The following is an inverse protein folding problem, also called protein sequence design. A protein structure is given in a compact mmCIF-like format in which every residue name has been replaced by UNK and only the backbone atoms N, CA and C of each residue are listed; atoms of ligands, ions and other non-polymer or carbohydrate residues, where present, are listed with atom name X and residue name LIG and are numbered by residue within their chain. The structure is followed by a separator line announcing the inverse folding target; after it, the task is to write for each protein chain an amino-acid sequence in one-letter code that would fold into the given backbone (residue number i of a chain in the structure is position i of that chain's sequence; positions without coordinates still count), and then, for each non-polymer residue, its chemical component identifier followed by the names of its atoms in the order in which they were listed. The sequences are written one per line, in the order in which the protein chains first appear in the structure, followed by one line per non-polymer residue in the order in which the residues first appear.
data_IF_254835074807
#
_entry.id   IF_254835074807
#
_cell.length_a   1.000
_cell.length_b   1.000
_cell.length_c   1.000
_cell.angle_alpha   90.00
_cell.angle_beta   90.00
_cell.angle_gamma   90.00
#
_symmetry.space_group_name_H-M   'P 1'
#
loop_
_entity.id
_entity.type
_entity.pdbx_description
1 polymer ?
#
# COMPACT_ATOMS: atom_id res chain seq x y z
N UNK A 1 -31.58 0.20 10.47
CA UNK A 1 -31.05 1.67 9.85
C UNK A 1 -29.51 2.15 10.12
N UNK A 2 -28.87 1.30 9.36
CA UNK A 2 -27.45 1.51 9.00
C UNK A 2 -26.63 2.89 9.30
N UNK A 3 -25.57 3.05 9.79
CA UNK A 3 -24.75 4.34 10.07
C UNK A 3 -24.31 4.71 8.92
N UNK A 4 -24.96 6.14 9.27
CA UNK A 4 -24.35 7.34 8.56
C UNK A 4 -22.82 8.04 8.98
N UNK A 5 -21.89 7.18 8.32
CA UNK A 5 -20.62 8.17 9.04
C UNK A 5 -20.77 9.30 8.22
N UNK A 6 -21.13 10.72 8.54
CA UNK A 6 -20.99 11.91 8.63
C UNK A 6 -20.98 12.05 6.73
N UNK A 7 -22.04 12.30 6.21
CA UNK A 7 -22.24 12.56 4.82
C UNK A 7 -21.71 11.81 3.91
N UNK A 8 -21.00 10.53 4.02
CA UNK A 8 -20.85 9.32 3.21
C UNK A 8 -21.02 8.69 3.70
N UNK A 9 -21.38 7.73 2.58
CA UNK A 9 -22.27 6.07 2.13
C UNK A 9 -21.03 5.54 1.85
N UNK A 10 -20.64 4.82 2.46
CA UNK A 10 -20.22 3.45 1.97
C UNK A 10 -20.39 1.79 1.80
N UNK A 11 -21.66 1.58 1.79
CA UNK A 11 -22.35 0.83 1.79
C UNK A 11 -21.64 -0.54 1.11
N UNK A 12 -21.12 -0.01 -0.14
CA UNK A 12 -21.09 -0.69 -1.11
C UNK A 12 -19.55 -1.16 -0.84
N UNK A 13 -18.78 -0.67 -0.19
CA UNK A 13 -17.30 -1.19 0.26
C UNK A 13 -17.77 -2.21 2.19
N UNK A 14 -18.57 -1.37 2.80
CA UNK A 14 -18.31 -2.21 3.86
C UNK A 14 -19.73 -3.20 3.97
N UNK A 15 -20.65 -3.95 3.29
CA UNK A 15 -21.26 -5.08 2.71
C UNK A 15 -21.78 -4.93 1.04
N UNK A 16 -20.47 -4.89 0.73
CA UNK A 16 -20.90 -5.25 -0.70
C UNK A 16 -21.76 -6.87 -1.21
N UNK A 17 -22.31 -6.48 -2.17
CA UNK A 17 -23.27 -7.73 -2.72
C UNK A 17 -22.33 -8.75 -3.49
N UNK A 18 -22.35 -10.38 -3.31
CA UNK A 18 -21.66 -11.16 -3.64
C UNK A 18 -21.04 -11.07 -5.08
N UNK A 19 -22.19 -11.15 -6.05
CA UNK A 19 -21.98 -10.94 -7.15
C UNK A 19 -21.18 -9.88 -7.84
N UNK A 20 -21.25 -8.51 -6.76
CA UNK A 20 -19.97 -7.21 -7.34
C UNK A 20 -19.23 -7.90 -6.55
N UNK A 21 -18.29 -8.11 -5.83
CA UNK A 21 -16.78 -8.95 -4.95
C UNK A 21 -16.68 -9.60 -6.28
N UNK A 22 -17.63 -10.85 -6.76
CA UNK A 22 -17.14 -11.96 -8.27
C UNK A 22 -16.57 -11.00 -9.39
N UNK A 23 -17.35 -9.75 -9.70
CA UNK A 23 -16.80 -8.77 -10.60
C UNK A 23 -16.16 -8.06 -10.23
N UNK A 24 -15.60 -7.44 -9.13
CA UNK A 24 -14.54 -6.72 -8.94
C UNK A 24 -13.28 -7.45 -8.73
N UNK A 25 -13.15 -9.30 -8.47
CA UNK A 25 -12.68 -9.95 -8.08
C UNK A 25 -12.05 -10.59 -9.45
N UNK A 26 -12.70 -10.66 -10.52
CA UNK A 26 -12.49 -10.76 -11.72
C UNK A 26 -11.85 -9.36 -12.68
N UNK A 27 -12.43 -8.42 -12.25
CA UNK A 27 -11.61 -7.21 -13.40
C UNK A 27 -10.13 -7.03 -12.43
N UNK A 28 -9.77 -7.31 -11.32
CA UNK A 28 -8.45 -7.09 -10.93
C UNK A 28 -7.64 -8.28 -11.39
N UNK A 29 -8.39 -9.74 -11.54
CA UNK A 29 -7.74 -10.77 -12.13
C UNK A 29 -7.19 -9.92 -13.76
N UNK A 30 -7.90 -9.88 -14.53
CA UNK A 30 -7.82 -9.01 -15.63
C UNK A 30 -6.36 -8.08 -15.89
N UNK A 31 -6.73 -7.10 -14.87
CA UNK A 31 -5.90 -5.72 -14.12
C UNK A 31 -4.56 -6.64 -14.04
N UNK A 32 -4.03 -7.52 -13.46
CA UNK A 32 -2.89 -8.02 -13.00
C UNK A 32 -2.37 -9.26 -14.01
N UNK A 33 -2.77 -9.20 -15.19
CA UNK A 33 -2.23 -9.69 -16.20
C UNK A 33 -1.78 -8.60 -17.27
N UNK A 34 -2.20 -7.65 -17.15
CA UNK A 34 -1.90 -6.42 -17.77
C UNK A 34 -0.14 -5.94 -17.83
N UNK A 35 0.17 -5.59 -18.76
CA UNK A 35 1.83 -6.00 -18.90
C UNK A 35 2.09 -4.52 -18.06
N UNK A 36 1.38 -3.69 -17.50
CA UNK A 36 1.56 -2.24 -16.85
C UNK A 36 0.94 -2.01 -15.71
N UNK A 37 0.58 -3.08 -15.09
CA UNK A 37 -0.18 -2.78 -13.88
C UNK A 37 0.36 -2.53 -12.68
N UNK A 38 0.92 -1.68 -12.03
CA UNK A 38 1.70 -1.14 -11.16
C UNK A 38 0.70 -1.11 -9.65
N UNK A 39 0.55 -2.42 -9.10
CA UNK A 39 -0.77 -2.53 -7.83
C UNK A 39 -1.16 -1.08 -7.20
N UNK A 40 -0.06 -0.86 -6.04
CA UNK A 40 -0.29 0.36 -5.34
C UNK A 40 -0.33 1.66 -5.85
N UNK A 41 -0.26 2.05 -7.18
CA UNK A 41 -0.49 3.50 -7.69
C UNK A 41 -1.81 3.44 -8.63
N UNK A 42 -1.61 2.22 -9.02
CA UNK A 42 -2.52 2.51 -10.13
C UNK A 42 -4.32 1.88 -9.34
N UNK A 43 -4.23 1.12 -8.14
CA UNK A 43 -5.20 1.64 -6.96
C UNK A 43 -5.40 2.63 -6.19
N UNK A 44 -4.81 2.98 -6.19
CA UNK A 44 -4.55 4.79 -5.22
C UNK A 44 -5.41 5.71 -6.44
N UNK A 45 -5.29 5.50 -7.95
CA UNK A 45 -5.25 6.08 -9.29
C UNK A 45 -6.70 6.26 -9.11
N UNK A 46 -7.44 4.69 -9.51
CA UNK A 46 -8.85 4.16 -9.29
C UNK A 46 -9.49 4.80 -8.26
N UNK A 47 -8.60 4.67 -6.64
CA UNK A 47 -9.87 5.01 -5.72
C UNK A 47 -9.99 6.86 -5.82
N UNK A 48 -8.82 7.31 -6.19
CA UNK A 48 -8.85 9.16 -6.55
C UNK A 48 -10.47 9.33 -7.62
N UNK A 49 -10.05 8.56 -8.57
CA UNK A 49 -10.82 8.74 -9.60
C UNK A 49 -12.31 7.67 -9.48
N UNK A 50 -13.05 7.07 -8.53
CA UNK A 50 -14.27 6.93 -7.71
C UNK A 50 -14.47 8.01 -7.15
N UNK A 51 -13.56 8.60 -6.07
CA UNK A 51 -13.94 9.46 -5.05
C UNK A 51 -14.42 10.64 -6.14
N UNK A 52 -13.35 11.41 -6.73
CA UNK A 52 -13.53 12.47 -7.73
C UNK A 52 -15.04 12.30 -8.45
N UNK A 53 -15.30 11.34 -8.89
CA UNK A 53 -16.44 11.35 -9.73
C UNK A 53 -18.09 10.48 -8.79
N UNK A 54 -17.79 10.39 -7.33
CA UNK A 54 -18.33 10.86 -6.73
C UNK A 54 -18.92 11.92 -6.13
N UNK A 55 -17.63 13.05 -5.80
CA UNK A 55 -17.92 14.14 -5.10
C UNK A 55 -18.40 14.84 -6.64
N UNK A 56 -18.02 14.47 -7.68
CA UNK A 56 -18.93 15.66 -9.02
C UNK A 56 -20.31 15.33 -9.09
N UNK A 57 -20.90 14.20 -8.90
CA UNK A 57 -22.07 13.56 -8.82
C UNK A 57 -23.29 14.00 -7.54
N UNK A 58 -22.17 14.61 -6.55
CA UNK A 58 -23.11 14.90 -4.91
C UNK A 58 -24.13 16.00 -4.94
N UNK A 59 -25.26 15.64 -4.18
CA UNK A 59 -26.30 16.55 -4.20
C UNK A 59 -26.28 16.54 -2.90
N UNK A 60 -26.01 17.91 -2.74
CA UNK A 60 -26.29 18.42 -1.40
C UNK A 60 -24.58 18.42 -0.10
N UNK A 61 -24.52 17.53 0.43
CA UNK A 61 -23.36 17.05 1.38
C UNK A 61 -23.11 15.77 2.04
N UNK A 62 -24.25 15.07 0.63
CA UNK A 62 -23.85 13.59 0.66
C UNK A 62 -23.23 13.05 -0.40
N UNK A 63 -21.68 12.25 -0.68
CA UNK A 63 -21.44 11.54 -1.05
C UNK A 63 -21.50 10.13 -0.99
N UNK A 64 -21.91 9.46 -2.36
CA UNK A 64 -22.53 8.46 -2.46
C UNK A 64 -21.43 7.59 -3.55
N UNK A 65 -20.99 6.74 -2.94
CA UNK A 65 -20.05 5.80 -4.04
C UNK A 65 -21.12 4.05 -4.17
N UNK A 66 -21.20 3.94 -4.77
CA UNK A 66 -21.92 2.78 -5.54
C UNK A 66 -21.55 1.84 -6.28
N UNK A 67 -21.69 0.59 -5.80
CA UNK A 67 -20.95 -1.02 -7.12
C UNK A 67 -20.70 -0.22 -8.24
N UNK A 68 -21.73 0.18 -9.37
CA UNK A 68 -22.00 0.14 -10.21
C UNK A 68 -20.87 1.36 -10.68
N UNK A 69 -20.47 2.49 -9.99
CA UNK A 69 -19.26 3.69 -10.32
C UNK A 69 -17.99 2.67 -10.34
N UNK A 70 -18.12 1.72 -9.27
CA UNK A 70 -16.64 1.28 -8.74
C UNK A 70 -16.44 0.60 -10.35
N UNK A 71 -17.52 -0.64 -10.65
CA UNK A 71 -16.84 -1.11 -11.89
C UNK A 71 -16.28 -0.52 -12.47
N UNK A 72 -17.63 0.26 -13.24
CA UNK A 72 -17.79 1.25 -14.42
C UNK A 72 -15.45 2.04 -14.17
N UNK A 73 -15.39 2.70 -13.07
CA UNK A 73 -13.78 2.82 -13.30
C UNK A 73 -12.96 1.97 -13.41
N UNK A 74 -13.33 0.61 -13.10
CA UNK A 74 -13.00 -0.36 -13.21
C UNK A 74 -12.15 -1.11 -14.98
N UNK A 75 -13.67 -0.61 -15.46
CA UNK A 75 -13.88 -1.22 -16.74
C UNK A 75 -13.05 -0.01 -17.76
N UNK A 76 -13.02 1.40 -17.10
CA UNK A 76 -12.70 2.38 -17.76
C UNK A 76 -11.04 2.14 -18.17
N UNK A 77 -10.63 1.70 -16.66
CA UNK A 77 -9.22 1.53 -16.63
C UNK A 77 -8.39 -0.10 -17.37
N UNK A 78 -9.60 -0.97 -17.48
CA UNK A 78 -9.21 -2.35 -18.32
C UNK A 78 -9.03 -1.48 -19.57
N UNK A 79 -10.30 -0.61 -19.93
CA UNK A 79 -9.80 -0.29 -21.77
C UNK A 79 -8.92 0.58 -22.11
N UNK A 80 -9.16 1.12 -21.53
CA UNK A 80 -7.75 2.04 -21.23
C UNK A 80 -6.27 1.33 -21.77
N UNK A 81 -6.38 0.05 -20.76
CA UNK A 81 -4.97 -0.41 -20.68
C UNK A 81 -5.05 -1.49 -21.78
N UNK A 82 -6.24 -1.76 -22.17
CA UNK A 82 -6.47 -2.89 -24.00
C UNK A 82 -6.15 -1.50 -24.50
N UNK A 83 -6.59 -0.64 -25.03
CA UNK A 83 -6.18 0.46 -25.86
C UNK A 83 -4.73 0.71 -26.21
N UNK A 84 -4.00 1.06 -24.82
CA UNK A 84 -2.61 1.03 -24.97
C UNK A 84 -1.78 -0.60 -25.31
N UNK A 85 -1.94 -0.95 -25.07
CA UNK A 85 -1.43 -2.71 -25.64
C UNK A 85 -1.62 -2.80 -27.58
N UNK A 86 -3.08 -2.23 -27.70
CA UNK A 86 -3.43 -2.31 -28.96
C UNK A 86 -2.80 -0.73 -30.08
N UNK A 87 -2.71 0.06 -29.22
CA UNK A 87 -2.10 1.02 -30.11
C UNK A 87 -0.77 0.94 -30.09
N UNK A 88 0.36 -0.05 -29.41
CA UNK A 88 0.92 -0.04 -29.53
C UNK A 88 2.16 -0.90 -30.39
N UNK A 89 0.92 -1.61 -30.95
CA UNK A 89 0.51 -2.71 -32.11
C UNK A 89 0.56 -1.89 -33.70
N UNK A 90 0.01 -0.71 -33.40
CA UNK A 90 -0.78 0.40 -35.07
C UNK A 90 0.47 1.49 -35.32
N UNK A 91 1.26 1.85 -34.38
CA UNK A 91 2.13 2.94 -34.63
C UNK A 91 3.52 2.46 -35.17
N UNK A 92 3.64 1.67 -36.19
CA UNK A 92 4.72 0.76 -36.69
C UNK A 92 4.49 0.92 -38.00
N UNK A 93 3.44 1.14 -38.58
CA UNK A 93 3.17 1.46 -40.06
C UNK A 93 2.81 2.62 -40.67
N UNK A 94 3.95 3.59 -40.26
CA UNK A 94 4.49 4.75 -41.79
C UNK A 94 5.54 4.13 -42.62
N UNK A 95 4.87 4.14 -43.86
CA UNK A 95 5.97 3.68 -44.72
C UNK A 95 7.02 5.25 -45.21
N UNK A 96 8.20 4.74 -44.78
CA UNK A 96 8.47 5.71 -45.68
C UNK A 96 8.88 5.65 -47.06
N UNK A 97 8.61 6.47 -47.51
CA UNK A 97 8.64 7.37 -49.41
C UNK A 97 9.46 7.55 -49.40
N UNK A 98 10.53 7.05 -50.53
CA UNK A 98 12.23 7.31 -50.43
C UNK A 98 12.03 8.31 -51.54
N UNK A 99 11.75 9.82 -51.48
CA UNK A 99 12.31 10.77 -52.50
C UNK A 99 12.17 11.75 -51.71
N UNK A 100 13.12 12.07 -51.01
CA UNK A 100 13.46 13.49 -50.51
C UNK A 100 14.48 13.61 -49.41
N UNK A 101 15.15 13.92 -49.42
CA UNK A 101 16.76 14.52 -48.85
C UNK A 101 16.55 15.75 -48.44
N UNK A 102 16.65 16.63 -47.54
CA UNK A 102 17.95 17.10 -47.03
C UNK A 102 18.91 16.89 -45.83
N UNK A 103 20.20 17.09 -46.31
CA UNK A 103 21.05 17.12 -44.87
C UNK A 103 21.33 18.13 -43.83
N UNK A 104 21.55 17.51 -42.67
CA UNK A 104 21.84 18.37 -41.68
C UNK A 104 22.60 17.01 -40.49
N UNK A 105 23.85 16.96 -40.86
CA UNK A 105 24.92 16.94 -40.05
C UNK A 105 24.82 16.80 -38.45
N UNK A 106 24.50 15.59 -37.53
CA UNK A 106 25.14 15.52 -35.88
C UNK A 106 25.36 13.58 -36.10
N UNK A 107 26.65 13.86 -35.70
CA UNK A 107 27.23 12.40 -35.29
C UNK A 107 27.63 12.70 -34.03
N UNK A 108 27.85 11.96 -32.80
CA UNK A 108 28.89 11.32 -32.61
C UNK A 108 28.13 9.52 -32.40
N UNK A 109 29.17 8.58 -32.68
CA UNK A 109 29.81 7.01 -32.09
C UNK A 109 28.42 6.14 -32.21
N UNK A 110 29.02 5.31 -32.50
CA UNK A 110 28.62 3.63 -32.46
C UNK A 110 28.98 2.89 -31.79
N UNK A 111 27.87 1.91 -31.07
CA UNK A 111 27.89 0.85 -30.47
C UNK A 111 26.70 -0.18 -31.08
N UNK A 112 27.68 -1.10 -31.76
CA UNK A 112 27.49 -2.17 -32.65
C UNK A 112 27.22 -3.45 -31.73
N UNK A 113 25.52 -3.53 -31.91
CA UNK A 113 25.26 -5.04 -31.35
C UNK A 113 24.20 -5.78 -32.44
N UNK A 114 25.04 -6.40 -32.98
CA UNK A 114 24.33 -7.81 -33.89
C UNK A 114 23.42 -8.79 -33.28
N UNK A 115 21.67 -8.45 -33.64
CA UNK A 115 21.23 -9.61 -33.06
C UNK A 115 21.20 -10.90 -33.27
N UNK A 116 20.94 -12.10 -32.58
CA UNK A 116 21.01 -13.74 -32.79
C UNK A 116 19.60 -13.41 -32.47
N UNK A 117 18.68 -13.97 -33.81
CA UNK A 117 17.58 -14.89 -34.04
C UNK A 117 16.67 -15.22 -32.79
N UNK A 118 15.71 -14.96 -32.24
CA UNK A 118 14.40 -15.55 -32.40
C UNK A 118 14.68 -17.30 -31.63
N UNK A 119 14.38 -17.31 -30.09
CA UNK A 119 13.78 -18.19 -29.65
C UNK A 119 12.75 -17.53 -28.39
N UNK A 120 11.53 -17.72 -28.41
CA UNK A 120 10.62 -17.24 -27.75
C UNK A 120 11.21 -17.47 -25.88
N UNK A 121 11.13 -16.19 -25.48
CA UNK A 121 10.85 -16.86 -23.65
C UNK A 121 9.35 -16.04 -23.65
N UNK A 122 9.32 -17.53 -22.98
CA UNK A 122 8.07 -17.71 -21.78
C UNK A 122 7.59 -16.42 -21.03
N UNK A 123 7.01 -15.54 -21.45
CA UNK A 123 6.54 -14.61 -20.17
C UNK A 123 5.59 -15.08 -18.98
N UNK A 124 7.16 -14.88 -18.04
CA UNK A 124 6.57 -14.96 -16.62
C UNK A 124 5.49 -13.73 -16.37
N UNK A 125 5.23 -12.73 -16.04
CA UNK A 125 4.25 -12.22 -15.47
C UNK A 125 5.11 -11.80 -14.20
N UNK A 126 5.24 -10.55 -14.02
CA UNK A 126 6.08 -9.60 -12.95
C UNK A 126 4.42 -8.99 -11.95
N UNK A 127 4.10 -9.81 -11.65
CA UNK A 127 3.34 -9.66 -10.44
C UNK A 127 4.13 -9.17 -9.21
N UNK A 128 3.05 -8.59 -8.39
CA UNK A 128 3.43 -8.80 -7.07
C UNK A 128 3.62 -9.63 -6.22
N UNK A 129 5.50 -10.32 -6.21
CA UNK A 129 6.09 -11.26 -5.77
C UNK A 129 6.40 -10.77 -4.46
N UNK A 130 5.68 -11.27 -3.60
CA UNK A 130 5.74 -11.97 -2.08
C UNK A 130 6.28 -13.34 -2.70
N UNK A 131 7.70 -14.06 -3.05
CA UNK A 131 8.34 -14.76 -2.20
C UNK A 131 9.57 -14.58 -3.10
N UNK A 132 10.63 -14.41 -2.67
CA UNK A 132 12.06 -14.40 -2.97
C UNK A 132 12.38 -16.19 -2.85
N UNK A 133 11.73 -17.06 -3.74
CA UNK A 133 11.72 -18.30 -3.38
C UNK A 133 13.31 -18.85 -3.36
N UNK A 134 14.34 -18.35 -4.41
CA UNK A 134 15.58 -18.02 -4.34
C UNK A 134 16.37 -16.75 -4.49
N UNK A 135 17.35 -17.01 -3.87
CA UNK A 135 18.46 -15.16 -3.88
C UNK A 135 18.94 -15.61 -4.99
N UNK A 136 19.40 -14.28 -5.49
CA UNK A 136 20.44 -14.04 -6.50
C UNK A 136 21.33 -15.01 -7.26
N UNK A 137 22.04 -15.22 -8.37
CA UNK A 137 22.79 -15.50 -8.40
C UNK A 137 24.21 -14.57 -7.67
N UNK A 138 24.92 -15.42 -7.09
CA UNK A 138 26.52 -15.37 -6.07
C UNK A 138 25.78 -14.16 -4.99
N UNK A 139 24.55 -14.41 -4.31
CA UNK A 139 24.35 -14.27 -2.74
C UNK A 139 24.85 -15.59 -2.11
N UNK A 140 25.62 -15.23 -0.88
CA UNK A 140 26.07 -16.57 0.18
C UNK A 140 25.00 -17.05 0.80
N UNK A 141 25.20 -18.09 1.09
CA UNK A 141 23.83 -18.89 2.44
C UNK A 141 23.79 -17.88 3.44
N UNK A 142 24.90 -17.75 3.91
CA UNK A 142 24.88 -16.71 4.86
C UNK A 142 24.15 -15.22 5.24
N UNK A 143 24.10 -14.37 4.14
CA UNK A 143 23.68 -13.38 3.70
C UNK A 143 22.14 -13.53 3.22
N UNK A 144 22.22 -14.66 2.85
CA UNK A 144 20.34 -14.65 2.02
C UNK A 144 19.71 -15.15 3.89
N UNK A 145 20.26 -16.38 4.77
CA UNK A 145 20.08 -16.58 5.91
C UNK A 145 19.59 -14.79 6.95
N UNK A 146 20.44 -14.26 6.88
CA UNK A 146 20.35 -13.05 7.10
C UNK A 146 19.29 -12.31 6.83
N UNK A 147 19.23 -12.30 5.31
CA UNK A 147 18.03 -11.39 5.06
C UNK A 147 17.11 -12.22 5.06
N UNK A 148 16.40 -13.22 5.51
CA UNK A 148 15.20 -14.08 5.90
C UNK A 148 15.13 -13.79 7.32
N UNK A 149 16.28 -13.99 8.10
CA UNK A 149 15.72 -13.20 9.56
C UNK A 149 15.41 -11.61 9.39
N UNK A 150 15.90 -10.76 8.95
CA UNK A 150 15.36 -9.53 8.93
C UNK A 150 14.44 -9.11 8.38
N UNK A 151 13.47 -10.01 7.05
CA UNK A 151 12.47 -10.02 6.74
C UNK A 151 11.05 -10.86 8.34
N UNK A 152 12.11 -11.79 8.50
CA UNK A 152 10.85 -11.73 9.95
C UNK A 152 10.71 -11.14 10.89
N UNK A 153 11.83 -10.34 11.21
CA UNK A 153 12.17 -9.23 11.60
C UNK A 153 11.07 -8.00 11.58
N UNK A 154 10.99 -7.68 10.38
CA UNK A 154 9.96 -6.75 9.92
C UNK A 154 8.73 -7.23 9.98
N UNK A 155 8.85 -8.51 9.85
CA UNK A 155 6.89 -9.04 10.02
C UNK A 155 6.75 -8.86 11.38
N UNK A 156 6.81 -9.57 12.51
CA UNK A 156 7.14 -9.38 13.41
C UNK A 156 6.57 -7.84 14.44
N UNK A 157 7.38 -6.80 13.86
CA UNK A 157 7.52 -5.37 14.20
C UNK A 157 6.14 -5.47 13.25
N UNK A 158 5.69 -5.32 12.47
CA UNK A 158 4.19 -4.95 11.81
C UNK A 158 3.18 -5.58 12.65
N UNK A 159 2.85 -7.18 12.93
CA UNK A 159 2.32 -8.30 14.05
C UNK A 159 2.13 -6.94 14.95
N UNK A 160 3.44 -6.61 15.85
CA UNK A 160 2.98 -6.01 17.15
C UNK A 160 2.82 -4.07 17.16
N UNK A 161 2.91 -3.67 15.76
CA UNK A 161 2.07 -2.81 15.34
C UNK A 161 0.55 -3.04 15.26
N UNK A 162 0.01 -4.06 14.81
CA UNK A 162 -1.61 -4.59 14.71
C UNK A 162 -2.31 -4.85 15.83
N UNK A 163 -1.15 -5.81 16.87
CA UNK A 163 -1.78 -5.52 18.35
C UNK A 163 -1.31 -4.36 18.65
N UNK A 164 -1.01 -3.47 18.68
CA UNK A 164 -1.15 -2.54 19.82
C UNK A 164 -2.20 -0.97 19.01
N UNK A 165 -2.77 -1.54 17.39
CA UNK A 165 -4.15 -0.97 17.19
C UNK A 165 -5.04 -1.10 17.77
N UNK A 166 -5.32 -2.57 17.98
CA UNK A 166 -5.89 -3.52 17.87
C UNK A 166 -6.40 -2.95 20.07
N UNK A 167 -5.28 -3.36 20.54
CA UNK A 167 -5.39 -2.66 22.02
C UNK A 167 -5.87 -1.43 22.26
N UNK A 168 -5.45 0.18 21.30
CA UNK A 168 -5.81 1.15 21.18
C UNK A 168 -7.46 1.11 21.15
N UNK A 169 -8.22 0.97 20.15
CA UNK A 169 -9.32 0.91 19.95
C UNK A 169 -10.30 -0.12 21.38
N UNK A 170 -9.67 -1.64 21.90
CA UNK A 170 -10.39 -2.11 23.28
C UNK A 170 -10.52 -0.77 24.21
N UNK A 171 -9.09 -0.45 24.54
CA UNK A 171 -9.00 0.90 25.77
C UNK A 171 -10.03 2.18 25.11
N UNK A 172 -10.21 2.25 23.62
CA UNK A 172 -11.18 3.57 23.59
C UNK A 172 -12.62 3.48 24.02
N UNK A 173 -12.97 1.98 23.63
CA UNK A 173 -13.85 1.32 23.94
C UNK A 173 -14.50 1.24 25.54
N UNK A 174 -13.41 1.05 25.98
CA UNK A 174 -13.67 0.52 27.67
C UNK A 174 -13.85 1.98 28.29
N UNK A 175 -12.72 2.69 28.14
CA UNK A 175 -13.15 4.61 28.00
C UNK A 175 -14.50 4.86 27.81
N UNK A 176 -15.25 4.65 26.84
CA UNK A 176 -16.09 5.38 26.39
C UNK A 176 -17.21 4.54 27.43
N UNK A 177 -17.01 3.08 27.66
CA UNK A 177 -18.45 2.27 28.05
C UNK A 177 -18.18 2.67 29.35
N UNK A 178 -17.26 3.37 30.38
CA UNK A 178 -17.40 4.20 31.37
C UNK A 178 -17.87 5.44 31.64
N UNK A 179 -17.79 6.13 30.47
CA UNK A 179 -18.29 7.80 30.42
C UNK A 179 -20.07 7.71 30.47
N UNK A 180 -20.43 6.79 29.51
CA UNK A 180 -21.64 6.43 29.53
C UNK A 180 -22.22 6.07 30.43
N UNK A 181 -21.92 5.17 31.77
CA UNK A 181 -22.20 4.84 32.78
C UNK A 181 -23.18 5.74 33.40
N UNK A 182 -24.51 5.81 34.11
CA UNK A 182 -24.95 6.57 35.21
C UNK A 182 -24.66 6.94 36.07
N UNK A 183 -24.37 8.42 36.30
CA UNK A 183 -24.00 8.98 37.46
C UNK A 183 -24.98 8.93 38.52
N UNK A 184 -25.24 8.13 39.29
CA UNK A 184 -26.09 7.97 41.01
C UNK A 184 -25.25 8.50 41.20
N UNK A 185 -26.25 9.61 41.75
CA UNK A 185 -25.93 10.53 43.04
C UNK A 185 -26.57 10.22 44.32
N UNK A 186 -27.07 9.42 44.14
CA UNK A 186 -28.25 8.57 45.30
C UNK A 186 -27.25 8.14 46.89
N UNK A 187 -27.54 9.23 47.59
CA UNK A 187 -27.23 8.97 49.17
C UNK A 187 -25.80 8.52 49.40
N UNK A 188 -25.09 9.25 50.08
CA UNK A 188 -24.20 9.64 51.35
C UNK A 188 -23.80 8.33 52.06
N UNK A 189 -23.53 6.85 52.05
CA UNK A 189 -23.31 6.11 52.67
C UNK A 189 -21.85 5.72 52.62
N UNK A 190 -21.06 5.42 53.82
CA UNK A 190 -19.70 5.00 53.68
C UNK A 190 -19.13 3.92 52.35
N UNK A 191 -20.05 2.82 51.96
CA UNK A 191 -19.61 2.01 50.89
C UNK A 191 -20.05 2.78 50.04
N UNK A 192 -21.20 3.86 49.96
CA UNK A 192 -21.16 4.54 48.47
C UNK A 192 -19.62 5.10 48.10
N UNK A 193 -19.26 5.81 49.20
CA UNK A 193 -18.53 6.79 48.88
C UNK A 193 -16.57 5.91 48.62
N UNK A 194 -16.48 4.84 48.99
CA UNK A 194 -15.69 3.75 48.50
C UNK A 194 -15.80 3.40 47.21
N UNK A 195 -16.74 3.32 46.60
CA UNK A 195 -17.33 2.75 45.26
C UNK A 195 -17.07 3.70 44.36
N UNK A 196 -17.17 5.21 44.54
CA UNK A 196 -17.11 6.57 44.04
C UNK A 196 -15.65 6.34 43.49
N UNK A 197 -14.43 6.31 44.66
CA UNK A 197 -13.31 6.24 44.68
C UNK A 197 -12.80 4.93 44.05
N UNK A 198 -13.14 3.77 44.00
CA UNK A 198 -12.66 2.63 43.36
C UNK A 198 -12.62 3.42 41.53
N UNK A 199 -14.16 3.58 41.44
CA UNK A 199 -14.40 3.89 39.78
C UNK A 199 -13.69 5.12 39.14
N UNK A 200 -13.62 6.00 39.83
CA UNK A 200 -12.35 7.17 39.89
C UNK A 200 -11.43 6.38 39.41
N UNK A 201 -10.72 5.89 39.87
CA UNK A 201 -9.21 5.07 39.67
C UNK A 201 -9.25 4.30 38.58
N UNK A 202 -10.35 3.54 38.65
CA UNK A 202 -10.46 2.92 37.43
C UNK A 202 -10.48 3.53 36.23
N UNK A 203 -11.30 4.82 36.07
CA UNK A 203 -11.75 5.58 34.95
C UNK A 203 -10.25 6.44 34.39
N UNK A 204 -9.29 6.82 35.76
CA UNK A 204 -7.87 6.81 35.67
C UNK A 204 -6.91 6.38 35.00
N UNK A 205 -7.15 4.83 35.51
CA UNK A 205 -6.57 3.30 35.12
C UNK A 205 -6.69 3.53 33.64
N UNK A 206 -7.51 3.51 33.16
CA UNK A 206 -8.01 3.79 31.31
C UNK A 206 -8.13 4.69 30.84
N UNK A 207 -7.80 5.91 31.20
CA UNK A 207 -7.07 7.22 30.42
C UNK A 207 -5.89 6.96 30.28
N UNK A 208 -5.15 6.53 31.69
CA UNK A 208 -3.70 6.51 31.40
C UNK A 208 -3.27 5.49 30.08
N UNK A 209 -3.96 4.02 30.48
CA UNK A 209 -3.97 3.20 30.06
C UNK A 209 -3.54 3.30 28.48
N UNK A 210 -4.84 4.12 28.00
CA UNK A 210 -5.34 5.04 26.33
C UNK A 210 -4.20 5.93 26.01
N UNK A 211 -3.65 7.11 26.70
CA UNK A 211 -2.38 8.03 26.83
C UNK A 211 -1.52 6.72 26.45
N UNK A 212 -0.74 6.08 27.06
CA UNK A 212 0.07 5.36 26.75
C UNK A 212 0.17 4.72 25.27
N UNK A 213 -0.73 4.03 25.33
CA UNK A 213 -1.00 3.26 24.27
C UNK A 213 -0.95 4.36 22.87
N UNK A 214 -1.19 5.18 22.87
CA UNK A 214 -1.54 6.62 21.43
C UNK A 214 0.31 7.36 21.32
N UNK A 215 0.62 7.55 22.60
CA UNK A 215 1.73 8.14 22.82
C UNK A 215 2.86 6.51 21.55
N UNK A 216 2.51 5.51 22.30
CA UNK A 216 3.14 4.37 21.46
C UNK A 216 2.95 4.19 20.11
N UNK A 217 1.48 4.09 19.59
CA UNK A 217 1.20 4.61 18.39
C UNK A 217 2.12 5.54 17.74
N UNK A 218 2.26 6.92 17.91
CA UNK A 218 2.80 7.94 17.49
C UNK A 218 4.29 7.62 17.32
N UNK A 219 4.55 7.01 18.20
CA UNK A 219 6.10 6.57 17.98
C UNK A 219 6.13 5.40 17.46
N UNK A 220 5.71 4.47 16.76
CA UNK A 220 5.41 3.86 15.93
C UNK A 220 5.65 4.06 14.64
N UNK A 221 4.31 4.58 14.39
CA UNK A 221 4.26 5.75 13.03
C UNK A 221 4.95 6.88 12.52
N UNK A 222 5.58 7.34 13.44
CA UNK A 222 6.80 8.29 13.69
C UNK A 222 8.32 7.57 12.99
N UNK A 223 8.25 6.50 13.38
CA UNK A 223 9.45 5.28 12.77
C UNK A 223 8.92 4.83 11.50
N UNK A 224 7.32 4.68 10.98
CA UNK A 224 6.91 3.82 9.85
C UNK A 224 7.10 5.24 8.99
N UNK A 225 6.96 6.54 9.41
CA UNK A 225 7.38 7.64 8.01
C UNK A 225 8.47 7.74 8.06
N UNK A 226 9.76 7.69 8.88
CA UNK A 226 11.61 7.96 8.78
C UNK A 226 11.46 6.60 7.80
N UNK A 227 11.07 5.25 8.20
CA UNK A 227 11.60 3.88 6.88
C UNK A 227 10.88 4.34 5.70
N UNK A 228 9.71 4.77 5.68
CA UNK A 228 8.86 4.91 4.46
C UNK A 228 9.76 6.37 3.57
N UNK A 229 10.58 7.50 3.83
CA UNK A 229 11.29 8.39 3.48
C UNK A 229 12.52 7.22 2.86
N UNK A 230 13.14 6.62 3.61
CA UNK A 230 14.16 5.72 3.28
C UNK A 230 14.24 4.98 2.49
N UNK A 231 13.11 4.01 2.22
CA UNK A 231 12.81 3.40 0.93
C UNK A 231 12.53 3.75 -0.40
N UNK A 232 11.77 5.13 0.14
CA UNK A 232 11.82 6.15 -1.42
C UNK A 232 12.90 6.56 -1.86
N UNK A 233 13.85 7.06 -1.09
CA UNK A 233 14.91 7.65 -1.65
C UNK A 233 16.14 6.33 -2.47
N UNK A 234 15.93 5.03 -1.16
CA UNK A 234 16.65 4.03 -1.93
C UNK A 234 16.09 3.32 -3.55
N UNK A 235 14.82 3.79 -3.24
CA UNK A 235 13.90 3.37 -4.93
C UNK A 235 14.34 4.60 -5.79
N UNK A 236 14.66 5.64 -5.54
CA UNK A 236 15.22 7.19 -6.49
C UNK A 236 16.81 7.03 -6.73
N UNK A 237 17.32 6.19 -5.57
CA UNK A 237 19.08 6.14 -5.71
C UNK A 237 19.06 4.63 -7.35
N UNK A 238 17.63 4.10 -7.61
CA UNK A 238 17.84 3.15 -8.65
C UNK A 238 19.03 1.90 -8.74
N UNK A 239 19.92 1.76 -7.64
CA UNK A 239 21.17 0.72 -7.30
C UNK A 239 20.56 -0.92 -7.45
N UNK A 240 19.29 -0.69 -7.22
CA UNK A 240 18.85 -2.40 -7.72
C UNK A 240 17.52 -2.11 -8.85
N UNK A 241 18.36 -2.62 -10.39
CA UNK A 241 17.50 -2.84 -11.32
C UNK A 241 16.35 -3.41 -11.44
N UNK A 242 15.47 -4.20 -10.51
CA UNK A 242 15.30 -5.20 -10.30
C UNK A 242 14.08 -4.57 -9.87
N UNK A 243 14.23 -3.60 -9.34
CA UNK A 243 13.47 -2.50 -8.47
C UNK A 243 12.78 -3.71 -6.76
N UNK A 244 13.38 -4.28 -6.50
CA UNK A 244 13.31 -5.56 -5.43
C UNK A 244 12.52 -4.54 -4.44
N UNK A 245 11.69 -4.80 -3.40
CA UNK A 245 11.83 -4.31 -1.97
C UNK A 245 13.03 -4.25 -1.25
N UNK A 246 13.45 -3.07 -0.18
CA UNK A 246 14.89 -3.03 0.30
C UNK A 246 14.34 -3.11 1.95
N UNK A 247 15.29 -4.17 2.47
CA UNK A 247 15.02 -5.29 4.11
C UNK A 247 16.22 -4.60 4.36
N UNK A 248 15.41 -3.54 5.46
CA UNK A 248 16.65 -3.01 6.60
C UNK A 248 17.20 -4.07 7.71
N UNK A 249 18.98 -4.09 7.06
CA UNK A 249 19.99 -5.01 8.01
C UNK A 249 20.67 -3.78 9.31
N UNK A 250 20.98 -4.27 10.09
CA UNK A 250 21.73 -3.37 11.05
C UNK A 250 22.55 -2.24 10.44
N UNK A 251 23.47 -2.25 9.56
CA UNK A 251 24.13 -1.26 9.24
C UNK A 251 23.79 -0.60 7.66
N UNK A 252 22.58 -0.68 7.41
CA UNK A 252 21.96 -0.66 5.78
C UNK A 252 21.29 -1.60 5.30
N UNK A 253 20.85 -1.18 4.09
CA UNK A 253 20.03 -1.82 3.32
C UNK A 253 20.08 -3.01 2.37
N UNK A 254 19.37 -3.96 2.35
CA UNK A 254 19.71 -5.30 1.03
C UNK A 254 18.66 -5.10 0.41
N UNK A 255 18.49 -5.00 -1.12
CA UNK A 255 17.30 -5.48 -1.74
C UNK A 255 16.50 -7.21 -1.44
N UNK A 256 15.48 -7.29 -1.67
CA UNK A 256 15.10 -9.12 -1.58
C UNK A 256 15.90 -9.96 -2.08
N UNK A 257 15.99 -9.64 -3.28
CA UNK A 257 16.96 -10.33 -4.08
C UNK A 257 18.85 -11.02 -3.54
N UNK A 258 18.81 -9.87 -2.65
CA UNK A 258 20.24 -10.13 -1.98
C UNK A 258 21.49 -9.34 -2.35
N UNK A 259 21.17 -9.09 -3.83
CA UNK A 259 22.63 -8.85 -4.69
C UNK A 259 22.88 -7.37 -4.21
N UNK A 260 22.10 -6.69 -3.73
CA UNK A 260 22.39 -5.14 -3.94
C UNK A 260 21.96 -4.49 -2.46
N UNK A 261 23.40 -4.01 -1.92
CA UNK A 261 23.63 -3.47 -0.83
C UNK A 261 23.69 -1.63 -0.52
N UNK A 262 22.75 -0.80 0.36
CA UNK A 262 23.31 0.39 0.32
C UNK A 262 23.58 0.47 1.69
N UNK A 263 24.79 1.31 2.35
CA UNK A 263 25.20 1.82 4.04
C UNK A 263 24.03 2.44 4.36
N UNK A 264 24.02 2.36 6.04
CA UNK A 264 23.46 3.82 6.46
C UNK A 264 24.69 5.33 6.18
N UNK A 265 25.47 5.25 5.89
CA UNK A 265 26.10 6.57 5.59
C UNK A 265 26.02 6.90 4.11
N UNK A 266 25.77 6.12 3.36
CA UNK A 266 25.10 6.72 1.32
C UNK A 266 23.88 7.35 1.95
N UNK A 267 23.17 6.51 3.08
CA UNK A 267 21.89 7.31 3.00
C UNK A 267 21.50 8.09 4.20
N UNK A 268 22.76 9.11 4.52
CA UNK A 268 22.83 9.79 5.57
C UNK A 268 21.86 9.59 7.06
N UNK A 269 21.73 8.33 7.18
CA UNK A 269 21.06 7.99 8.14
C UNK A 269 21.89 7.12 9.38
#
# INVERSE_FOLDING_TARGET
MPARLGGFCMRSLESPRPDFLRDITNRFAILARSANWANARDVQTLGKAIFGTAIQAMQGKDVVITEGLILDKLDDMISEQTSRATQSFVVTNHAIDPSQAPALDWQPEQIIYTPPSTAAPSAKVIAETADPALPDDGVSDEVWSQLQQDLQSSERKESDYQSLLEEECDAQKAVEKIASLPKDDSKLNDDTKKQHEYRRLEELALRAKLEKLQRGREAKEAERRKEQNIQHRLRQMGVCPMGYRWIKQTSGYRCAGGSHYVSNVDLGV
#
